data_IF_487076837286
#
_entry.id   IF_487076837286
#
_cell.length_a   1.000
_cell.length_b   1.000
_cell.length_c   1.000
_cell.angle_alpha   90.00
_cell.angle_beta   90.00
_cell.angle_gamma   90.00
#
_symmetry.space_group_name_H-M   'P 1'
#
loop_
_entity.id
_entity.type
_entity.pdbx_description
1 polymer ?
#
# COMPACT_ATOMS: atom_id res chain seq x y z
N UNK A 1 -9.90 36.89 10.10
CA UNK A 1 -9.94 35.24 10.75
C UNK A 1 -9.86 34.11 9.75
N UNK A 2 -9.45 33.24 9.17
CA UNK A 2 -9.81 32.32 8.63
C UNK A 2 -10.69 31.23 9.53
N UNK A 3 -11.64 31.82 8.25
CA UNK A 3 -12.96 31.30 8.90
C UNK A 3 -12.42 29.46 8.83
N UNK A 4 -13.00 28.71 9.92
CA UNK A 4 -12.89 26.87 10.17
C UNK A 4 -14.02 26.64 9.93
N UNK A 5 -14.28 25.85 8.62
CA UNK A 5 -15.47 25.04 8.87
C UNK A 5 -15.17 23.80 9.36
N UNK A 6 -16.36 23.40 10.05
CA UNK A 6 -16.16 22.23 10.93
C UNK A 6 -16.88 22.02 10.52
N UNK A 7 -16.69 20.38 9.91
CA UNK A 7 -17.49 19.27 9.60
C UNK A 7 -18.05 18.76 10.28
N UNK A 8 -19.42 18.75 10.12
CA UNK A 8 -20.96 18.24 10.11
C UNK A 8 -20.45 16.75 10.07
N UNK A 9 -20.43 15.59 10.96
CA UNK A 9 -20.41 14.41 10.29
C UNK A 9 -22.01 14.18 10.63
N UNK A 10 -23.00 14.18 10.32
CA UNK A 10 -24.30 13.62 10.71
C UNK A 10 -24.98 14.94 9.92
N UNK A 11 -24.95 15.14 8.91
CA UNK A 11 -25.95 16.30 8.15
C UNK A 11 -27.25 15.96 7.82
N UNK A 12 -27.50 14.20 7.88
CA UNK A 12 -28.78 13.55 8.03
C UNK A 12 -29.49 13.43 9.17
N UNK A 13 -28.74 13.24 10.47
CA UNK A 13 -29.20 13.30 11.50
C UNK A 13 -29.84 11.99 11.88
N UNK A 14 -28.63 10.99 11.53
CA UNK A 14 -28.70 9.66 11.05
C UNK A 14 -26.81 9.57 11.07
N UNK A 15 -26.45 8.91 11.63
CA UNK A 15 -24.67 8.87 11.30
C UNK A 15 -24.63 7.64 10.35
N UNK A 16 -25.41 6.68 10.20
CA UNK A 16 -25.49 5.37 9.41
C UNK A 16 -25.58 6.14 7.74
N UNK A 17 -26.70 6.67 7.44
CA UNK A 17 -27.16 7.31 6.50
C UNK A 17 -25.78 8.36 6.07
N UNK A 18 -25.97 9.50 7.15
CA UNK A 18 -24.39 10.60 6.33
C UNK A 18 -23.55 9.53 5.93
N UNK A 19 -22.84 8.67 6.69
CA UNK A 19 -22.01 7.46 6.09
C UNK A 19 -21.78 6.86 5.08
N UNK A 20 -23.49 6.34 5.08
CA UNK A 20 -23.34 5.42 4.05
C UNK A 20 -23.48 6.63 2.73
N UNK A 21 -23.92 7.82 2.38
CA UNK A 21 -23.70 9.14 1.39
C UNK A 21 -22.01 9.36 1.22
N UNK A 22 -21.44 9.32 2.35
CA UNK A 22 -20.06 9.45 2.17
C UNK A 22 -18.88 8.16 1.51
N UNK A 23 -20.07 7.33 1.76
CA UNK A 23 -18.94 5.98 1.13
C UNK A 23 -19.23 6.25 -0.83
N UNK A 24 -20.63 6.83 -1.09
CA UNK A 24 -21.34 7.05 -2.20
C UNK A 24 -19.57 6.95 -4.08
N UNK A 25 -18.98 8.06 -3.35
CA UNK A 25 -17.47 8.34 -3.93
C UNK A 25 -16.65 6.95 -4.10
N UNK A 26 -16.22 6.52 -2.79
CA UNK A 26 -15.66 5.06 -2.68
C UNK A 26 -15.65 3.68 -3.55
N UNK A 27 -17.02 3.70 -3.57
CA UNK A 27 -18.08 2.26 -4.20
C UNK A 27 -17.95 2.69 -5.77
N UNK A 28 -18.28 4.20 -5.65
CA UNK A 28 -18.32 4.16 -7.37
C UNK A 28 -17.13 4.05 -7.53
N UNK A 29 -15.58 4.33 -7.30
CA UNK A 29 -14.46 4.40 -7.63
C UNK A 29 -13.99 2.99 -8.04
N UNK A 30 -14.50 1.76 -7.11
CA UNK A 30 -14.47 0.53 -7.01
C UNK A 30 -15.19 -0.40 -8.08
N UNK A 31 -16.06 0.38 -8.58
CA UNK A 31 -17.11 -0.36 -9.60
C UNK A 31 -16.42 0.07 -10.65
N UNK A 32 -16.33 1.58 -10.68
CA UNK A 32 -15.27 1.69 -11.85
C UNK A 32 -14.36 0.90 -12.47
N UNK A 33 -13.64 0.56 -11.45
CA UNK A 33 -12.38 -0.07 -11.87
C UNK A 33 -12.96 -1.72 -12.04
N UNK A 34 -13.33 -2.17 -10.67
CA UNK A 34 -13.59 -3.54 -11.00
C UNK A 34 -14.59 -4.18 -11.67
N UNK A 35 -15.31 -3.43 -12.05
CA UNK A 35 -16.86 -3.99 -12.85
C UNK A 35 -16.89 -3.38 -13.97
N UNK A 36 -16.57 -2.06 -14.19
CA UNK A 36 -16.59 -1.27 -15.18
C UNK A 36 -15.58 -0.81 -16.72
N UNK A 37 -14.23 -1.67 -15.61
CA UNK A 37 -13.28 -1.81 -16.37
C UNK A 37 -12.77 -0.31 -16.43
N UNK A 38 -12.90 0.70 -16.73
CA UNK A 38 -12.61 1.90 -16.60
C UNK A 38 -11.70 2.44 -16.72
N UNK A 39 -10.80 3.48 -17.68
CA UNK A 39 -9.45 3.95 -17.26
C UNK A 39 -9.38 4.35 -16.30
N UNK A 40 -8.63 4.19 -15.69
CA UNK A 40 -8.06 4.81 -13.78
C UNK A 40 -8.35 6.44 -13.60
N UNK A 41 -7.66 7.12 -14.80
CA UNK A 41 -7.91 8.32 -15.27
C UNK A 41 -9.09 9.02 -15.16
N UNK A 42 -10.38 8.54 -15.64
CA UNK A 42 -11.42 8.81 -16.13
C UNK A 42 -12.42 8.38 -14.63
N UNK A 43 -12.44 6.85 -14.24
CA UNK A 43 -12.71 6.59 -12.91
C UNK A 43 -12.56 8.24 -11.71
N UNK A 44 -11.17 8.00 -11.49
CA UNK A 44 -10.92 8.93 -10.55
C UNK A 44 -11.03 10.51 -10.89
N UNK A 45 -11.60 11.23 -11.95
CA UNK A 45 -12.37 12.54 -12.42
C UNK A 45 -13.35 12.21 -12.10
N UNK A 46 -14.29 11.50 -12.12
CA UNK A 46 -15.62 11.42 -12.29
C UNK A 46 -15.91 10.63 -10.65
N UNK A 47 -15.04 10.44 -9.82
CA UNK A 47 -14.74 10.08 -8.20
C UNK A 47 -14.63 11.19 -7.70
N UNK A 48 -13.58 12.64 -7.91
CA UNK A 48 -13.27 13.90 -7.75
C UNK A 48 -14.45 14.90 -7.43
N UNK A 49 -15.76 14.18 -8.94
CA UNK A 49 -16.21 15.40 -9.13
C UNK A 49 -17.43 15.00 -8.57
N UNK A 50 -17.88 13.67 -8.44
CA UNK A 50 -18.66 13.21 -7.14
C UNK A 50 -18.67 13.57 -5.89
N UNK A 51 -17.55 13.21 -5.39
CA UNK A 51 -16.95 13.75 -3.81
C UNK A 51 -17.14 15.30 -3.55
N UNK A 52 -17.16 16.01 -4.67
CA UNK A 52 -17.54 17.40 -5.10
C UNK A 52 -18.98 17.42 -4.46
N UNK A 53 -19.61 17.24 -5.46
CA UNK A 53 -21.19 17.58 -5.04
C UNK A 53 -21.86 16.62 -4.11
N UNK A 54 -21.02 15.96 -3.64
CA UNK A 54 -21.42 15.05 -1.63
C UNK A 54 -21.12 16.32 -0.96
N UNK A 55 -20.06 16.92 -0.96
CA UNK A 55 -19.59 17.91 0.22
C UNK A 55 -20.48 19.11 -0.27
N UNK A 56 -20.49 19.37 -1.05
CA UNK A 56 -21.35 20.56 -1.37
C UNK A 56 -23.02 20.82 -1.08
N UNK A 57 -23.85 19.85 -1.43
CA UNK A 57 -25.15 19.71 -1.62
C UNK A 57 -25.30 18.93 -0.73
N UNK A 58 -24.67 17.91 0.73
CA UNK A 58 -24.89 16.71 1.69
C UNK A 58 -24.18 17.73 2.92
N UNK A 59 -23.16 17.94 2.66
CA UNK A 59 -22.58 18.64 3.59
C UNK A 59 -22.54 19.68 4.06
N UNK A 60 -22.76 20.30 2.84
CA UNK A 60 -23.50 21.93 3.11
C UNK A 60 -21.76 22.80 2.99
N UNK A 61 -20.83 22.31 2.41
CA UNK A 61 -19.70 22.79 2.63
C UNK A 61 -19.42 24.10 1.74
N UNK A 62 -19.08 25.16 2.39
CA UNK A 62 -19.20 26.65 1.27
C UNK A 62 -18.02 26.16 0.32
N UNK A 63 -18.58 26.76 -0.59
CA UNK A 63 -17.88 26.53 -2.42
C UNK A 63 -16.70 27.00 -2.29
N UNK A 64 -16.34 28.03 -1.66
CA UNK A 64 -14.55 28.65 -1.64
C UNK A 64 -13.59 27.64 -1.48
N UNK A 65 -14.29 26.99 -0.23
CA UNK A 65 -13.61 25.90 0.63
C UNK A 65 -13.87 24.74 -0.12
N UNK A 66 -14.47 24.46 -0.54
CA UNK A 66 -14.70 22.98 -1.66
C UNK A 66 -13.67 22.89 -2.54
N UNK A 67 -13.26 24.35 -3.29
CA UNK A 67 -12.80 24.28 -4.37
C UNK A 67 -10.98 24.56 -3.60
N UNK A 68 -10.78 25.16 -3.07
CA UNK A 68 -9.81 25.08 -2.12
C UNK A 68 -9.31 23.41 -1.57
N UNK A 69 -10.03 22.60 -1.42
CA UNK A 69 -9.77 21.18 -0.75
C UNK A 69 -9.43 20.54 -2.65
N UNK A 70 -10.33 21.10 -2.63
CA UNK A 70 -9.68 20.80 -4.08
C UNK A 70 -8.69 20.82 -4.68
N UNK A 71 -8.28 21.99 -4.88
CA UNK A 71 -7.06 22.05 -5.78
C UNK A 71 -5.78 21.89 -4.66
N UNK A 72 -5.82 21.90 -3.64
CA UNK A 72 -4.97 21.17 -2.41
C UNK A 72 -4.81 19.65 -2.53
N UNK A 73 -5.90 18.94 -2.98
CA UNK A 73 -5.52 17.84 -3.06
C UNK A 73 -4.97 17.34 -4.57
N UNK A 74 -4.85 17.96 -5.43
CA UNK A 74 -4.65 17.84 -6.91
C UNK A 74 -3.62 18.41 -6.65
N UNK A 75 -2.74 19.05 -5.78
CA UNK A 75 -1.10 19.65 -5.56
C UNK A 75 -0.36 18.53 -4.37
N UNK A 76 -1.54 18.17 -3.74
CA UNK A 76 -0.88 16.95 -2.93
C UNK A 76 -0.55 15.44 -3.70
N UNK A 77 -1.31 15.39 -4.47
CA UNK A 77 -1.18 14.26 -6.10
C UNK A 77 -0.16 14.81 -6.84
N UNK A 78 0.20 15.89 -7.12
CA UNK A 78 1.40 16.26 -8.65
C UNK A 78 2.49 16.39 -7.44
N UNK A 79 2.54 17.02 -6.29
CA UNK A 79 3.80 17.19 -5.76
C UNK A 79 4.31 15.80 -4.55
N UNK A 80 4.30 15.70 -3.70
CA UNK A 80 4.67 14.36 -3.04
C UNK A 80 4.46 13.14 -3.43
N UNK A 81 2.75 12.56 -4.38
CA UNK A 81 2.51 11.45 -4.98
C UNK A 81 3.07 11.46 -5.87
N UNK A 82 3.23 12.15 -6.72
CA UNK A 82 4.02 12.02 -8.20
C UNK A 82 5.09 12.02 -8.44
N UNK A 83 5.71 12.48 -7.39
CA UNK A 83 7.29 12.79 -7.44
C UNK A 83 8.02 11.67 -6.93
N UNK A 84 7.51 10.74 -5.84
CA UNK A 84 8.26 9.46 -5.42
C UNK A 84 7.57 8.66 -6.81
N UNK A 85 6.64 8.46 -7.45
CA UNK A 85 6.38 7.54 -8.77
C UNK A 85 7.28 7.84 -9.78
N UNK A 86 7.60 8.95 -9.84
CA UNK A 86 8.28 9.37 -10.96
C UNK A 86 9.89 8.94 -10.68
N UNK A 87 10.37 9.15 -9.14
CA UNK A 87 11.59 9.41 -8.72
C UNK A 87 11.83 7.59 -8.86
N UNK A 88 10.87 6.50 -8.21
CA UNK A 88 10.73 5.08 -7.84
C UNK A 88 11.12 4.58 -9.45
N UNK A 89 10.46 4.96 -10.71
CA UNK A 89 10.74 4.84 -12.25
C UNK A 89 11.36 5.16 -13.02
N UNK A 90 12.01 6.54 -12.39
CA UNK A 90 13.93 6.43 -13.03
C UNK A 90 14.70 5.59 -12.12
N UNK A 91 14.54 5.66 -10.88
CA UNK A 91 15.56 4.53 -10.41
C UNK A 91 15.50 3.20 -10.89
N UNK A 92 14.11 2.56 -11.32
CA UNK A 92 13.99 1.54 -11.75
C UNK A 92 14.55 1.33 -13.35
N UNK A 93 14.47 2.38 -13.73
CA UNK A 93 14.87 2.50 -15.64
C UNK A 93 16.16 2.35 -16.14
N UNK A 94 16.84 3.07 -14.77
CA UNK A 94 18.29 2.99 -14.27
C UNK A 94 19.08 1.81 -14.41
N UNK A 95 18.30 1.27 -13.44
CA UNK A 95 18.89 -0.79 -13.32
C UNK A 95 18.21 -0.99 -14.36
N UNK A 96 17.72 -1.34 -14.68
CA UNK A 96 17.07 -2.29 -16.08
C UNK A 96 18.18 -1.48 -17.27
N UNK A 97 18.17 -0.41 -17.26
CA UNK A 97 19.20 0.07 -18.43
C UNK A 97 20.77 -0.01 -18.41
N UNK A 98 21.17 -0.28 -16.82
CA UNK A 98 22.73 -0.54 -16.69
C UNK A 98 23.23 -1.93 -16.21
N UNK A 99 21.69 -2.63 -16.75
CA UNK A 99 22.09 -4.28 -16.44
C UNK A 99 22.35 -4.72 -14.49
N UNK A 100 22.19 -3.67 -13.87
CA UNK A 100 21.98 -4.33 -12.85
C UNK A 100 20.68 -4.89 -12.25
N UNK A 101 19.64 -5.07 -13.28
CA UNK A 101 18.77 -5.89 -13.11
C UNK A 101 19.12 -7.09 -13.02
N UNK A 102 19.82 -7.58 -13.86
CA UNK A 102 20.67 -9.15 -14.72
C UNK A 102 21.40 -9.36 -13.37
N UNK A 103 21.90 -8.36 -12.42
CA UNK A 103 22.90 -8.57 -11.47
C UNK A 103 21.77 -9.06 -10.56
N UNK A 104 20.95 -8.39 -9.88
CA UNK A 104 19.96 -8.17 -8.90
C UNK A 104 19.24 -10.18 -9.11
N UNK A 105 19.04 -10.24 -10.11
CA UNK A 105 17.77 -11.38 -10.61
C UNK A 105 19.06 -12.66 -10.83
N UNK A 106 20.59 -12.47 -11.17
CA UNK A 106 21.99 -13.78 -10.96
C UNK A 106 22.14 -13.86 -9.67
N UNK A 107 21.92 -13.07 -8.52
CA UNK A 107 22.15 -12.88 -7.24
C UNK A 107 21.39 -13.37 -6.35
N UNK A 108 20.14 -13.49 -6.54
CA UNK A 108 18.95 -14.34 -6.59
C UNK A 108 18.45 -15.82 -6.43
N UNK A 109 19.08 -16.32 -8.29
CA UNK A 109 19.31 -17.12 -8.47
C UNK A 109 20.67 -18.21 -7.93
N UNK A 110 21.12 -17.64 -7.65
CA UNK A 110 22.91 -17.91 -7.08
C UNK A 110 22.55 -18.61 -5.74
N UNK A 111 21.36 -17.94 -4.94
CA UNK A 111 21.18 -18.39 -3.44
C UNK A 111 20.32 -19.66 -3.41
N UNK A 112 18.87 -19.84 -4.39
CA UNK A 112 18.33 -20.63 -4.46
C UNK A 112 17.21 -20.90 -5.96
N UNK A 113 17.25 -22.33 -6.39
CA UNK A 113 16.90 -22.23 -7.28
C UNK A 113 15.21 -22.28 -7.29
N UNK A 114 14.92 -22.51 -5.45
CA UNK A 114 12.80 -23.00 -5.58
C UNK A 114 12.79 -21.74 -5.34
N UNK A 115 11.80 -21.81 -6.44
CA UNK A 115 10.25 -20.79 -6.52
C UNK A 115 9.97 -19.84 -5.26
N UNK A 116 9.54 -21.29 -4.68
CA UNK A 116 9.11 -20.43 -3.07
C UNK A 116 10.10 -19.95 -2.29
N UNK A 117 10.91 -20.19 -2.06
CA UNK A 117 12.08 -19.06 -1.52
C UNK A 117 12.50 -18.02 -2.32
N UNK A 118 12.28 -18.01 -3.79
CA UNK A 118 12.34 -17.07 -4.30
C UNK A 118 11.00 -15.52 -4.23
N UNK A 119 10.16 -16.08 -4.11
CA UNK A 119 9.13 -15.53 -3.75
C UNK A 119 9.25 -14.78 -2.52
N UNK A 120 9.46 -15.61 -1.80
CA UNK A 120 10.12 -15.04 -0.05
C UNK A 120 11.15 -14.12 -0.14
N UNK A 121 11.91 -14.31 -1.06
CA UNK A 121 13.56 -13.59 -1.10
C UNK A 121 12.73 -11.70 -1.90
N UNK A 122 11.90 -12.29 -3.08
CA UNK A 122 11.96 -11.04 -3.82
C UNK A 122 10.35 -10.73 -3.82
N UNK A 123 9.22 -11.48 -3.31
CA UNK A 123 8.65 -10.62 -3.36
C UNK A 123 7.50 -10.26 -1.90
N UNK A 124 8.18 -10.91 -1.19
CA UNK A 124 8.15 -10.38 0.41
C UNK A 124 9.69 -9.46 0.51
N UNK A 125 10.26 -10.20 1.00
CA UNK A 125 11.61 -9.29 1.96
C UNK A 125 11.61 -7.99 0.58
N UNK A 126 12.17 -8.04 -0.52
CA UNK A 126 13.01 -7.13 -1.65
C UNK A 126 11.43 -5.79 -1.26
N UNK A 127 10.33 -6.70 -1.62
CA UNK A 127 9.01 -6.22 -2.19
C UNK A 127 8.49 -5.11 -0.83
N UNK A 128 8.48 -5.37 0.23
CA UNK A 128 8.28 -4.92 1.82
C UNK A 128 9.94 -3.94 1.91
N UNK A 129 10.70 -3.91 1.46
CA UNK A 129 11.78 -3.04 1.66
C UNK A 129 11.62 -1.74 0.27
N UNK A 130 10.83 -1.96 -1.10
CA UNK A 130 10.79 -1.16 -1.54
C UNK A 130 9.21 -0.09 -1.21
N UNK A 131 8.05 -0.85 -0.92
CA UNK A 131 7.17 -0.25 -0.18
C UNK A 131 7.54 0.62 0.78
N UNK A 132 8.40 0.82 1.88
CA UNK A 132 8.99 1.48 2.74
C UNK A 132 9.06 2.95 2.01
N UNK A 133 10.10 2.76 0.79
CA UNK A 133 10.75 3.80 0.06
C UNK A 133 9.76 4.64 -0.95
N UNK A 134 8.92 3.64 -1.55
CA UNK A 134 8.07 3.61 -2.87
C UNK A 134 6.63 3.79 -2.57
N UNK A 135 5.98 2.78 -1.93
CA UNK A 135 4.64 2.84 -1.86
C UNK A 135 3.94 2.59 -3.13
N UNK A 136 2.34 3.24 -2.56
CA UNK A 136 1.48 3.11 -3.47
C UNK A 136 1.51 1.70 -5.10
N UNK A 137 1.69 0.80 -4.74
CA UNK A 137 1.61 -0.29 -5.57
C UNK A 137 3.05 -0.53 -6.63
N UNK A 138 3.72 0.52 -6.56
CA UNK A 138 4.65 0.40 -7.21
C UNK A 138 5.62 -1.09 -6.51
N UNK A 139 6.11 -1.39 -5.63
CA UNK A 139 6.53 -2.39 -5.05
C UNK A 139 6.31 -3.50 -6.03
N UNK A 140 5.17 -3.59 -5.76
CA UNK A 140 4.15 -4.60 -6.58
C UNK A 140 4.29 -5.22 -7.97
N UNK A 141 4.30 -3.90 -8.72
CA UNK A 141 4.59 -3.95 -10.05
C UNK A 141 6.03 -4.54 -10.58
N UNK A 142 7.28 -3.78 -9.72
CA UNK A 142 8.47 -3.80 -9.47
C UNK A 142 9.04 -5.49 -9.36
N UNK A 143 8.43 -5.97 -8.35
CA UNK A 143 8.52 -7.66 -7.68
C UNK A 143 8.20 -8.60 -8.44
N UNK A 144 6.60 -8.28 -8.97
CA UNK A 144 6.08 -8.73 -9.83
C UNK A 144 6.99 -9.12 -11.51
N UNK A 145 7.73 -8.09 -11.70
CA UNK A 145 8.10 -8.12 -13.31
C UNK A 145 9.43 -8.90 -12.55
N UNK A 146 10.28 -8.90 -11.44
CA UNK A 146 11.43 -9.71 -11.31
C UNK A 146 11.01 -10.74 -11.07
N UNK A 147 10.22 -11.62 -10.73
CA UNK A 147 9.54 -12.99 -10.68
C UNK A 147 9.10 -13.36 -12.14
N UNK A 148 8.39 -12.38 -12.66
CA UNK A 148 8.62 -12.75 -14.38
C UNK A 148 9.89 -13.30 -14.93
N UNK A 149 10.76 -12.30 -14.48
CA UNK A 149 12.29 -12.94 -14.83
C UNK A 149 12.45 -13.76 -14.41
N UNK A 150 12.48 -14.35 -13.33
CA UNK A 150 12.40 -15.74 -12.89
C UNK A 150 11.82 -16.92 -12.94
N UNK A 151 11.07 -16.67 -14.27
CA UNK A 151 10.31 -18.23 -14.73
C UNK A 151 8.71 -17.92 -14.29
N UNK A 152 8.37 -17.01 -13.23
CA UNK A 152 6.55 -16.94 -13.00
C UNK A 152 5.99 -16.65 -14.05
N UNK A 153 4.31 -17.30 -14.15
CA UNK A 153 3.35 -16.21 -15.09
C UNK A 153 3.10 -15.21 -14.36
N UNK A 154 2.92 -14.65 -15.70
CA UNK A 154 2.54 -13.06 -15.03
C UNK A 154 1.75 -12.69 -14.45
N UNK A 155 0.51 -13.13 -14.22
CA UNK A 155 -0.40 -12.84 -13.30
C UNK A 155 -0.54 -13.83 -12.39
N UNK A 156 -0.22 -14.45 -12.17
CA UNK A 156 0.11 -15.75 -10.70
C UNK A 156 1.38 -14.66 -9.83
N UNK A 157 2.18 -14.15 -10.79
CA UNK A 157 3.37 -13.57 -9.81
C UNK A 157 2.76 -12.36 -9.25
N UNK A 158 1.88 -11.69 -9.94
CA UNK A 158 1.22 -10.45 -9.88
C UNK A 158 0.52 -10.19 -8.68
N UNK A 159 -0.62 -11.59 -8.50
CA UNK A 159 -1.24 -11.72 -8.05
C UNK A 159 -0.65 -12.22 -6.37
N UNK A 160 0.50 -12.89 -6.46
CA UNK A 160 1.51 -13.58 -5.32
C UNK A 160 1.64 -12.30 -4.59
N UNK A 161 2.52 -11.50 -5.42
CA UNK A 161 3.09 -9.78 -4.97
C UNK A 161 1.80 -9.22 -4.14
N UNK A 162 0.94 -8.86 -4.61
CA UNK A 162 -0.22 -8.31 -4.20
C UNK A 162 -1.11 -8.71 -3.07
N UNK A 163 -0.79 -10.09 -2.86
CA UNK A 163 -0.95 -10.91 -1.30
C UNK A 163 -0.16 -10.64 -0.17
N UNK A 164 1.14 -10.91 -0.49
CA UNK A 164 2.44 -10.79 0.24
C UNK A 164 2.26 -9.38 0.49
N UNK A 165 1.83 -8.34 0.19
CA UNK A 165 1.95 -6.60 0.11
C UNK A 165 1.46 -6.23 1.18
N UNK A 166 0.42 -6.89 1.46
CA UNK A 166 -0.77 -6.85 2.87
C UNK A 166 -0.06 -6.51 3.99
N UNK A 167 0.84 -7.19 4.67
CA UNK A 167 1.70 -7.04 5.55
C UNK A 167 2.53 -5.66 5.58
N UNK A 168 3.49 -5.55 4.74
CA UNK A 168 3.87 -3.56 4.76
C UNK A 168 2.95 -2.74 4.23
N UNK A 169 2.13 -2.97 3.46
CA UNK A 169 1.16 -1.59 3.06
C UNK A 169 0.79 -0.50 4.40
N UNK A 170 0.62 -1.25 5.39
CA UNK A 170 0.10 -0.40 6.82
C UNK A 170 1.25 1.30 6.83
N UNK A 171 2.42 0.78 6.36
CA UNK A 171 3.86 1.71 6.78
C UNK A 171 4.20 2.26 5.56
N UNK A 172 3.86 1.46 4.11
CA UNK A 172 4.43 2.01 3.01
C UNK A 172 4.31 3.77 2.60
N UNK A 173 5.26 4.17 1.85
CA UNK A 173 5.67 5.02 1.20
C UNK A 173 5.90 6.10 2.79
N UNK A 174 6.87 5.98 3.45
CA UNK A 174 7.16 6.45 4.99
C UNK A 174 6.14 6.69 5.59
N UNK A 175 5.66 5.57 6.24
CA UNK A 175 3.92 6.21 6.86
C UNK A 175 3.03 6.84 6.42
N UNK A 176 2.95 7.27 5.38
CA UNK A 176 1.83 8.34 5.08
C UNK A 176 0.31 7.80 5.64
N UNK A 177 0.21 6.06 5.45
CA UNK A 177 -0.72 5.54 5.67
C UNK A 177 -1.70 5.82 7.61
N UNK A 178 -0.83 5.84 8.00
CA UNK A 178 -0.80 6.02 9.82
C UNK A 178 -0.72 7.54 9.73
N UNK A 179 0.22 8.37 9.18
CA UNK A 179 -0.07 9.88 9.36
C UNK A 179 -1.12 10.61 9.02
N UNK A 180 -1.78 9.73 7.86
CA UNK A 180 -3.16 10.05 7.35
C UNK A 180 -4.29 10.05 8.09
N UNK A 181 -3.98 8.60 8.59
CA UNK A 181 -5.21 7.95 9.61
C UNK A 181 -5.08 8.88 10.60
N UNK A 182 -3.97 9.31 11.76
CA UNK A 182 -3.87 10.14 12.85
C UNK A 182 -4.51 11.69 12.09
N UNK A 183 -3.77 12.15 11.33
CA UNK A 183 -4.82 13.14 11.09
C UNK A 183 -6.20 13.49 11.00
N UNK A 184 -7.06 12.25 10.08
CA UNK A 184 -8.40 12.41 9.45
C UNK A 184 -8.87 12.09 10.90
N UNK A 185 -8.59 11.14 12.27
CA UNK A 185 -9.00 10.84 12.98
C UNK A 185 -9.03 11.57 14.53
N UNK A 186 -8.00 12.44 14.17
CA UNK A 186 -7.58 13.48 15.77
C UNK A 186 -6.73 12.51 16.55
N UNK A 187 -6.64 11.16 16.02
CA UNK A 187 -5.62 10.63 17.27
C UNK A 187 -4.32 10.60 16.72
N UNK A 188 -3.25 10.38 17.81
CA UNK A 188 -1.85 10.91 17.87
C UNK A 188 -1.30 9.35 17.10
N UNK A 189 -0.64 10.07 15.82
CA UNK A 189 0.13 8.96 15.07
C UNK A 189 0.95 7.78 15.31
N UNK A 190 1.31 8.24 16.64
CA UNK A 190 2.64 7.21 17.26
C UNK A 190 1.42 6.12 17.94
N UNK A 191 0.22 6.73 18.52
CA UNK A 191 -0.76 5.91 19.10
C UNK A 191 -1.24 4.28 17.96
N UNK A 192 -1.63 5.34 16.70
CA UNK A 192 -2.36 4.44 15.90
C UNK A 192 -1.10 3.70 15.10
N UNK A 193 0.51 4.04 15.31
CA UNK A 193 1.20 3.53 14.85
C UNK A 193 1.62 1.95 15.67
N UNK A 194 1.59 2.09 17.18
CA UNK A 194 1.97 1.32 18.02
C UNK A 194 0.91 -0.07 18.15
N UNK A 195 -0.13 0.63 17.76
CA UNK A 195 -1.22 -0.47 17.66
C UNK A 195 -1.36 -1.56 16.71
N UNK A 196 -1.04 -0.61 14.99
CA UNK A 196 -1.20 -1.47 13.89
C UNK A 196 0.30 -2.76 14.10
N UNK A 197 1.65 -1.80 14.63
CA UNK A 197 2.85 -2.47 14.72
C UNK A 197 2.59 -3.78 15.87
N UNK A 198 1.62 -3.74 16.76
CA UNK A 198 1.20 -5.09 17.80
C UNK A 198 0.50 -5.89 16.89
N UNK A 199 -0.44 -5.95 15.94
CA UNK A 199 -1.36 -6.78 15.14
C UNK A 199 -0.24 -7.01 14.11
N UNK A 200 -0.11 -6.61 13.06
CA UNK A 200 1.10 -6.99 12.49
C UNK A 200 1.73 -8.55 12.55
N UNK A 201 2.85 -8.42 13.68
CA UNK A 201 3.52 -9.75 13.35
C UNK A 201 2.41 -10.53 13.70
N UNK A 202 1.05 -10.99 14.44
CA UNK A 202 0.50 -11.81 14.09
C UNK A 202 -0.02 -12.45 12.24
N UNK A 203 -0.12 -11.11 12.01
CA UNK A 203 -0.88 -11.48 10.57
C UNK A 203 0.50 -11.75 9.26
N UNK A 204 1.67 -11.24 9.33
CA UNK A 204 2.75 -11.54 8.90
C UNK A 204 3.11 -12.87 8.96
N UNK A 205 3.32 -13.81 9.56
CA UNK A 205 3.76 -14.95 9.42
C UNK A 205 2.22 -16.28 8.86
N UNK A 206 0.72 -15.57 9.00
CA UNK A 206 -0.39 -16.36 8.09
C UNK A 206 -0.06 -15.77 6.98
N UNK A 207 0.07 -14.69 6.62
CA UNK A 207 -0.03 -14.35 5.16
C UNK A 207 1.48 -15.10 4.39
N UNK A 208 2.39 -15.00 5.51
CA UNK A 208 3.84 -15.96 4.61
C UNK A 208 3.44 -17.56 4.55
N UNK A 209 2.85 -18.28 5.72
CA UNK A 209 2.43 -19.40 5.28
C UNK A 209 1.17 -19.79 4.44
N UNK A 210 -0.01 -18.76 4.24
CA UNK A 210 -0.53 -18.98 3.09
C UNK A 210 -0.23 -18.99 1.60
N UNK A 211 0.42 -18.09 1.42
CA UNK A 211 1.25 -17.95 -0.02
C UNK A 211 2.14 -19.24 -0.05
N UNK A 212 2.99 -19.59 0.53
CA UNK A 212 3.34 -21.13 0.40
C UNK A 212 2.24 -22.11 0.27
N UNK A 213 1.11 -22.18 1.28
CA UNK A 213 0.18 -22.96 0.57
C UNK A 213 -0.40 -22.88 -0.95
N UNK A 214 -0.60 -21.86 -1.41
CA UNK A 214 -1.03 -21.26 -2.34
C UNK A 214 -0.14 -21.95 -3.81
N UNK A 215 0.86 -21.92 -3.22
CA UNK A 215 2.49 -22.55 -3.80
C UNK A 215 2.45 -23.73 -4.13
N UNK A 216 2.71 -24.62 -3.24
CA UNK A 216 2.59 -25.65 -3.02
C UNK A 216 2.28 -26.77 -2.30
N UNK A 217 0.69 -26.17 -1.66
CA UNK A 217 0.04 -26.69 -0.84
C UNK A 217 0.80 -26.74 0.61
N UNK A 218 0.53 -27.85 1.66
CA UNK A 218 0.67 -28.07 2.64
C UNK A 218 2.34 -28.72 2.55
N UNK A 219 2.90 -29.25 1.31
CA UNK A 219 4.18 -29.48 1.88
C UNK A 219 4.92 -28.38 1.40
N UNK A 220 4.60 -26.95 0.49
CA UNK A 220 5.26 -26.43 0.66
C UNK A 220 5.47 -25.75 2.00
N UNK A 221 4.40 -25.47 2.81
CA UNK A 221 4.69 -24.96 4.21
C UNK A 221 5.44 -25.64 4.98
N UNK A 222 5.77 -26.82 4.63
CA UNK A 222 6.16 -27.81 5.55
C UNK A 222 7.80 -27.90 5.20
N UNK A 223 8.26 -27.42 4.12
CA UNK A 223 9.06 -27.97 3.25
C UNK A 223 10.41 -27.01 3.71
N UNK A 224 9.38 -25.56 3.79
CA UNK A 224 10.17 -23.59 3.21
C UNK A 224 9.96 -23.56 5.01
N UNK A 225 9.32 -23.83 6.32
CA UNK A 225 9.10 -23.47 7.32
C UNK A 225 10.02 -23.29 8.16
N UNK A 226 11.42 -22.97 7.98
CA UNK A 226 12.47 -22.30 8.72
C UNK A 226 12.75 -21.24 8.13
N UNK A 227 12.35 -21.18 6.69
CA UNK A 227 12.26 -19.85 5.72
C UNK A 227 11.28 -18.51 6.24
N UNK A 228 9.89 -18.98 6.03
CA UNK A 228 8.59 -18.48 6.60
C UNK A 228 9.08 -18.22 8.24
N UNK A 229 9.69 -19.02 9.12
CA UNK A 229 9.97 -18.58 10.09
C UNK A 229 10.85 -17.02 10.72
N UNK A 230 12.18 -17.50 9.73
CA UNK A 230 12.79 -16.61 9.60
C UNK A 230 12.35 -15.18 9.48
N UNK A 231 11.71 -15.16 8.11
CA UNK A 231 11.60 -13.91 7.15
C UNK A 231 10.13 -13.21 8.29
N UNK A 232 9.24 -14.03 8.14
CA UNK A 232 8.36 -13.52 10.02
C UNK A 232 8.84 -12.77 10.81
N UNK A 233 9.50 -13.76 11.34
CA UNK A 233 10.26 -13.23 12.79
C UNK A 233 10.75 -11.95 12.64
N UNK A 234 11.68 -11.74 11.78
CA UNK A 234 13.04 -10.47 11.25
C UNK A 234 12.41 -9.88 10.91
N UNK A 235 10.86 -9.44 10.20
CA UNK A 235 10.14 -8.51 9.31
C UNK A 235 9.26 -8.35 11.07
N UNK A 236 8.80 -8.97 11.47
CA UNK A 236 7.78 -8.35 12.82
C UNK A 236 8.35 -7.99 13.75
N UNK A 237 9.40 -8.02 13.74
CA UNK A 237 10.56 -7.63 15.32
C UNK A 237 11.05 -6.23 14.76
N UNK A 238 11.48 -6.32 13.61
CA UNK A 238 11.78 -5.13 13.00
C UNK A 238 10.73 -3.93 12.88
N UNK A 239 9.96 -4.39 12.53
CA UNK A 239 8.37 -3.56 12.46
C UNK A 239 7.76 -3.46 13.94
N UNK A 240 7.98 -4.33 14.80
CA UNK A 240 7.26 -4.00 16.36
C UNK A 240 7.97 -3.16 17.10
N UNK A 241 9.48 -2.72 17.01
CA UNK A 241 10.62 -2.04 17.43
C UNK A 241 10.25 -0.88 16.89
N UNK A 242 10.09 -0.71 15.73
CA UNK A 242 10.35 0.43 14.73
C UNK A 242 8.94 1.23 15.04
N UNK A 243 7.95 1.04 15.23
CA UNK A 243 6.66 1.31 15.54
C UNK A 243 6.35 1.87 16.63
N UNK A 244 6.77 0.86 17.80
CA UNK A 244 6.80 1.41 18.90
C UNK A 244 7.44 2.54 19.64
N UNK A 245 9.13 2.63 19.02
CA UNK A 245 10.06 3.36 19.89
C UNK A 245 10.81 4.23 18.28
N UNK A 246 10.70 4.48 17.37
CA UNK A 246 11.08 4.99 16.42
C UNK A 246 10.05 6.28 15.78
N UNK A 247 8.84 5.86 15.43
CA UNK A 247 7.53 6.52 14.22
C UNK A 247 7.41 5.89 13.08
N UNK A 248 6.58 6.36 12.28
CA UNK A 248 5.65 5.36 11.45
C UNK A 248 6.77 5.76 9.98
N UNK A 249 7.51 6.75 10.24
CA UNK A 249 8.46 7.30 8.85
C UNK A 249 8.88 6.45 8.70
N UNK A 250 9.79 5.61 9.17
CA UNK A 250 11.38 4.65 9.48
C UNK A 250 10.70 3.07 9.46
N UNK A 251 9.92 3.12 9.54
CA UNK A 251 9.03 1.48 9.97
C UNK A 251 9.61 0.19 9.16
N UNK A 252 9.98 0.84 7.51
CA UNK A 252 10.37 -0.03 6.37
C UNK A 252 11.68 -0.12 5.66
N UNK A 253 12.44 0.90 6.37
CA UNK A 253 14.02 1.25 5.72
C UNK A 253 14.87 -0.06 6.76
N UNK A 254 14.60 -0.96 7.60
CA UNK A 254 15.12 -1.43 8.49
C UNK A 254 14.56 -2.97 8.37
#
# INVERSE_FOLDING_TARGET
>A
MLQQWQQIYDPMGNIWISSAIALVPIVFFFLALAIFRMKGSVAATITVFLAFLVSLFLYKMPIGMALASMVYGFFYGLWPIAWIIIGAVFIYKISVKTGQFDIIRSSILSITEDQRLQMLLVGFAFGTFLEGAAGFGAPVAITAALLVGLGFKPLYAAGLCLIVNTAPVAFGAMGIPIIVAGQVSGVDTMEISQMVGRQLPFMVPIVLIWIMAIMDGWRGVKETWPAILVASLSFSLAQYLTSNFVGPEVDQEI
#
